data_IF_438308929146
#
_entry.id   IF_438308929146
#
_cell.length_a   1.000
_cell.length_b   1.000
_cell.length_c   1.000
_cell.angle_alpha   90.00
_cell.angle_beta   90.00
_cell.angle_gamma   90.00
#
_symmetry.space_group_name_H-M   'P 1'
#
loop_
_entity.id
_entity.type
_entity.pdbx_description
1 polymer ?
#
# COMPACT_ATOMS: atom_id res chain seq x y z
N UNK A 1 18.02 -12.40 36.43
CA UNK A 1 19.05 -12.30 35.13
C UNK A 1 18.18 -12.40 33.90
N UNK A 2 18.15 -11.52 33.21
CA UNK A 2 17.05 -11.23 32.35
C UNK A 2 17.07 -11.81 30.99
N UNK A 3 16.29 -12.55 30.43
CA UNK A 3 16.12 -12.92 28.35
C UNK A 3 14.34 -11.68 28.63
N UNK A 4 14.24 -10.91 28.48
CA UNK A 4 13.54 -9.81 27.57
C UNK A 4 13.78 -10.50 26.32
N UNK A 5 12.84 -11.31 25.39
CA UNK A 5 13.12 -11.49 24.07
C UNK A 5 12.45 -10.44 23.08
N UNK A 6 13.74 -9.51 23.03
CA UNK A 6 13.59 -8.06 21.89
C UNK A 6 12.57 -8.56 21.30
N UNK A 7 11.25 -7.37 21.65
CA UNK A 7 10.47 -7.40 20.38
C UNK A 7 10.79 -6.92 18.63
N UNK A 8 11.27 -7.60 18.17
CA UNK A 8 11.90 -7.68 16.51
C UNK A 8 11.26 -6.08 16.15
N UNK A 9 12.22 -5.49 16.64
CA UNK A 9 11.73 -4.02 15.74
C UNK A 9 10.86 -3.75 14.82
N UNK A 10 9.77 -2.93 15.66
CA UNK A 10 9.07 -1.64 14.72
C UNK A 10 10.20 -0.72 14.48
N UNK A 11 10.69 -1.44 12.95
CA UNK A 11 11.49 -0.92 12.13
C UNK A 11 10.40 0.31 11.11
N UNK A 12 10.17 1.65 11.71
CA UNK A 12 9.34 2.07 11.02
C UNK A 12 9.69 2.63 9.82
N UNK A 13 8.92 2.45 8.87
CA UNK A 13 8.65 2.17 8.03
C UNK A 13 9.49 3.60 6.83
N UNK A 14 10.36 3.08 6.33
CA UNK A 14 11.42 4.10 6.00
C UNK A 14 10.30 5.94 5.40
N UNK A 15 9.73 6.09 4.80
CA UNK A 15 8.44 6.75 4.95
C UNK A 15 8.74 8.15 6.52
N UNK A 16 8.62 7.27 7.69
CA UNK A 16 8.38 8.12 8.51
C UNK A 16 9.92 8.26 9.61
N UNK A 17 10.47 7.37 8.91
CA UNK A 17 12.06 7.52 9.92
C UNK A 17 12.26 9.09 9.77
N UNK A 18 12.97 9.76 11.23
CA UNK A 18 13.57 10.66 11.47
C UNK A 18 14.52 11.29 10.49
N UNK A 19 15.84 10.01 10.76
CA UNK A 19 17.00 10.16 10.08
C UNK A 19 17.48 9.55 8.07
N UNK A 20 16.37 9.88 7.94
CA UNK A 20 15.99 9.89 6.48
C UNK A 20 16.69 11.50 5.89
N UNK A 21 17.36 11.10 4.77
CA UNK A 21 18.27 12.43 4.12
C UNK A 21 17.01 13.06 3.39
N UNK A 22 16.96 14.68 3.43
CA UNK A 22 15.95 15.78 3.09
C UNK A 22 15.32 15.06 1.63
N UNK A 23 14.55 15.01 1.63
CA UNK A 23 13.81 15.41 0.07
C UNK A 23 13.28 16.50 -0.06
N UNK A 24 11.84 16.75 -0.63
CA UNK A 24 10.68 17.32 -1.12
C UNK A 24 10.64 18.29 0.23
N UNK A 25 10.19 16.95 1.37
CA UNK A 25 9.89 17.73 2.88
C UNK A 25 11.61 17.96 3.82
N UNK A 26 11.79 18.92 4.18
CA UNK A 26 13.11 18.75 4.82
C UNK A 26 12.62 17.92 6.58
N UNK A 27 13.62 17.45 7.46
CA UNK A 27 13.82 16.97 8.28
C UNK A 27 12.40 17.95 9.08
N UNK A 28 12.56 18.79 9.53
CA UNK A 28 11.49 19.86 10.04
C UNK A 28 10.07 19.91 9.46
N UNK A 29 10.06 19.82 8.52
CA UNK A 29 8.70 19.94 7.74
C UNK A 29 7.95 18.47 8.39
N UNK A 30 8.63 17.20 8.19
CA UNK A 30 8.36 16.00 8.78
C UNK A 30 8.27 16.11 10.10
N UNK A 31 8.49 16.66 11.06
CA UNK A 31 8.60 16.85 12.35
C UNK A 31 7.00 17.26 12.60
N UNK A 32 7.13 18.38 12.00
CA UNK A 32 5.49 19.54 11.63
C UNK A 32 4.42 18.71 11.15
N UNK A 33 4.61 18.00 10.21
CA UNK A 33 3.28 17.06 9.96
C UNK A 33 3.16 15.74 10.38
N UNK A 34 3.72 15.44 11.10
CA UNK A 34 3.72 14.14 12.22
C UNK A 34 3.29 15.00 13.47
N UNK A 35 3.54 15.74 13.86
CA UNK A 35 3.08 16.10 14.93
C UNK A 35 3.96 16.11 16.00
N UNK A 36 5.25 15.69 16.15
CA UNK A 36 6.20 15.45 16.65
C UNK A 36 6.87 16.65 17.46
N UNK A 37 6.57 17.66 16.93
CA UNK A 37 7.01 18.88 16.92
C UNK A 37 5.48 19.84 17.22
N UNK A 38 5.51 20.52 18.59
CA UNK A 38 3.83 21.10 18.40
C UNK A 38 4.18 22.43 19.34
N UNK A 39 5.42 23.02 18.97
CA UNK A 39 5.66 24.11 19.97
C UNK A 39 5.82 24.86 19.00
N UNK A 40 5.07 25.23 18.02
CA UNK A 40 4.86 26.26 16.63
C UNK A 40 3.54 27.52 16.98
N UNK A 41 4.23 28.98 17.10
CA UNK A 41 2.80 29.77 17.41
C UNK A 41 1.94 29.59 15.90
N UNK A 42 0.98 29.99 16.07
CA UNK A 42 -0.01 30.32 14.73
C UNK A 42 0.24 30.92 13.69
N UNK A 43 1.58 31.66 14.20
CA UNK A 43 2.29 32.63 12.69
C UNK A 43 3.31 31.04 11.93
N UNK A 44 3.92 30.94 12.95
CA UNK A 44 5.00 29.92 12.58
C UNK A 44 4.21 28.74 12.03
N UNK A 45 3.08 28.43 12.20
CA UNK A 45 2.28 27.27 11.66
C UNK A 45 1.86 27.54 10.06
N UNK A 46 1.35 28.49 9.52
CA UNK A 46 0.98 29.40 8.66
C UNK A 46 2.32 29.15 7.58
N UNK A 47 3.63 29.87 8.17
CA UNK A 47 4.87 29.74 7.28
C UNK A 47 5.05 28.92 6.93
N UNK A 48 4.65 27.58 7.99
CA UNK A 48 5.43 26.09 7.58
C UNK A 48 4.82 25.88 6.60
N UNK A 49 3.24 25.84 6.97
CA UNK A 49 2.53 25.19 5.59
C UNK A 49 2.49 25.74 4.18
N UNK A 50 2.86 27.30 4.31
CA UNK A 50 3.12 27.95 3.18
C UNK A 50 4.67 27.58 2.28
N UNK A 51 5.76 27.50 2.86
CA UNK A 51 7.16 26.67 2.79
C UNK A 51 6.75 25.25 2.12
N UNK A 52 5.95 24.51 2.76
CA UNK A 52 5.91 23.29 2.28
C UNK A 52 4.65 23.25 0.72
N UNK A 53 3.73 24.13 1.08
CA UNK A 53 3.37 23.75 -0.38
C UNK A 53 3.80 24.65 -1.39
N UNK A 54 5.01 25.56 -1.50
CA UNK A 54 6.14 26.53 -2.08
C UNK A 54 6.82 25.28 -2.59
N UNK A 55 7.52 24.73 -1.60
CA UNK A 55 8.47 23.18 -2.18
C UNK A 55 7.94 22.49 -2.70
N UNK A 56 6.21 21.89 -2.55
CA UNK A 56 5.56 20.69 -3.26
C UNK A 56 5.46 20.92 -4.74
N UNK A 57 4.89 22.46 -5.10
CA UNK A 57 4.98 23.09 -6.48
C UNK A 57 6.25 22.97 -7.12
N UNK A 58 7.22 23.85 -6.98
CA UNK A 58 8.15 23.69 -7.31
C UNK A 58 8.74 22.33 -7.67
N UNK A 59 9.33 21.02 -6.88
CA UNK A 59 9.17 19.66 -7.07
C UNK A 59 8.09 18.87 -7.96
N UNK A 60 6.88 19.49 -8.18
CA UNK A 60 6.38 18.94 -9.45
C UNK A 60 6.69 19.03 -10.62
N UNK A 61 7.29 20.36 -10.43
CA UNK A 61 7.91 20.80 -11.99
C UNK A 61 9.51 20.29 -12.20
N UNK A 62 10.17 20.22 -11.18
CA UNK A 62 11.34 19.59 -11.17
C UNK A 62 11.26 18.12 -12.11
N UNK A 63 10.01 17.57 -12.00
CA UNK A 63 9.92 16.01 -12.77
C UNK A 63 9.97 16.05 -14.36
N UNK A 64 9.92 17.64 -14.66
CA UNK A 64 10.06 17.92 -15.89
C UNK A 64 11.40 17.69 -16.41
N UNK A 65 12.20 18.32 -15.75
CA UNK A 65 13.41 18.46 -15.99
C UNK A 65 14.42 16.88 -15.72
N UNK A 66 13.90 16.15 -14.30
CA UNK A 66 14.14 15.14 -14.16
C UNK A 66 14.30 14.52 -15.44
N UNK A 67 12.75 13.98 -15.96
CA UNK A 67 12.38 13.35 -17.15
C UNK A 67 12.96 13.56 -18.36
N UNK A 68 13.35 14.88 -18.82
CA UNK A 68 13.71 15.18 -20.08
C UNK A 68 15.28 15.09 -19.98
N UNK A 69 16.15 15.17 -18.92
CA UNK A 69 17.60 15.48 -18.39
C UNK A 69 18.53 14.72 -17.58
N UNK A 70 17.34 13.61 -16.78
CA UNK A 70 18.17 12.50 -16.24
C UNK A 70 18.87 11.28 -17.07
N UNK A 71 20.13 10.83 -16.78
CA UNK A 71 20.22 9.88 -17.36
C UNK A 71 19.68 8.60 -17.36
N UNK A 72 19.70 7.45 -18.04
CA UNK A 72 18.73 6.29 -17.74
C UNK A 72 19.70 5.66 -16.26
N UNK A 73 20.46 5.46 -16.42
CA UNK A 73 20.95 4.75 -15.53
C UNK A 73 20.81 5.47 -14.22
N UNK A 74 20.82 7.08 -14.24
CA UNK A 74 20.90 7.18 -12.95
C UNK A 74 19.39 7.23 -12.12
N UNK A 75 18.26 7.07 -13.23
CA UNK A 75 16.98 6.39 -13.18
C UNK A 75 16.84 5.05 -12.92
N UNK A 76 17.66 4.35 -13.41
CA UNK A 76 17.92 2.97 -13.21
C UNK A 76 18.17 3.04 -11.19
N UNK A 77 19.12 3.35 -11.05
CA UNK A 77 19.44 3.25 -9.40
C UNK A 77 18.50 4.17 -8.58
N UNK A 78 17.91 4.75 -8.71
CA UNK A 78 16.73 5.35 -7.86
C UNK A 78 15.36 4.36 -7.79
N UNK A 79 15.30 3.18 -9.21
CA UNK A 79 13.94 2.38 -9.18
C UNK A 79 14.36 1.25 -9.14
N UNK A 80 15.63 0.90 -8.58
CA UNK A 80 16.42 -0.27 -8.31
C UNK A 80 15.35 -1.23 -7.73
N UNK A 81 15.57 -2.22 -8.60
CA UNK A 81 13.63 -3.75 -8.24
C UNK A 81 14.75 -4.51 -6.94
N UNK A 82 16.08 -4.42 -6.65
CA UNK A 82 16.59 -5.22 -5.62
C UNK A 82 17.27 -4.35 -4.31
N UNK A 83 16.49 -3.20 -4.78
CA UNK A 83 16.92 -2.37 -3.41
C UNK A 83 16.30 -2.98 -2.24
N UNK A 84 17.00 -2.60 -1.16
CA UNK A 84 16.46 -3.24 0.52
C UNK A 84 14.45 -2.52 0.99
N UNK A 85 14.88 -1.04 0.43
CA UNK A 85 13.60 -0.33 0.84
C UNK A 85 12.59 -0.36 0.08
N UNK A 86 12.54 -1.24 -1.18
CA UNK A 86 11.82 -1.15 -2.49
C UNK A 86 10.74 -1.22 -1.87
N UNK A 87 9.98 -2.31 -0.91
CA UNK A 87 8.33 -1.86 -0.18
C UNK A 87 8.46 -0.39 -0.08
N UNK A 88 9.07 0.36 0.67
CA UNK A 88 8.67 1.36 1.24
C UNK A 88 9.05 2.63 -0.14
N UNK A 89 9.61 2.28 -0.81
CA UNK A 89 9.56 3.40 -2.43
C UNK A 89 8.20 2.95 -3.16
N UNK A 90 7.59 1.56 -3.44
CA UNK A 90 6.16 1.46 -3.85
C UNK A 90 5.06 2.10 -3.06
N UNK A 91 5.35 1.93 -2.08
CA UNK A 91 3.86 2.34 -1.11
C UNK A 91 4.38 4.24 -1.50
N UNK A 92 5.95 4.91 -1.18
CA UNK A 92 5.58 6.27 -2.05
C UNK A 92 5.12 6.78 -3.01
N UNK A 93 5.58 5.47 -3.63
CA UNK A 93 5.01 5.72 -5.91
C UNK A 93 3.44 5.74 -5.20
N UNK A 94 2.96 5.26 -4.85
CA UNK A 94 1.54 4.51 -4.65
C UNK A 94 0.82 5.77 -4.06
N UNK A 95 1.04 6.33 -2.70
CA UNK A 95 0.92 7.54 -2.42
C UNK A 95 0.86 9.03 -3.51
N UNK A 96 1.74 9.22 -4.03
CA UNK A 96 2.12 10.01 -4.28
C UNK A 96 1.20 10.04 -5.81
N UNK A 97 0.62 8.67 -6.43
CA UNK A 97 -0.46 8.65 -7.73
C UNK A 97 -1.36 9.04 -6.65
N UNK A 98 -1.54 8.83 -5.57
CA UNK A 98 -3.08 8.71 -4.85
C UNK A 98 -3.16 10.53 -4.71
N UNK A 99 -1.76 11.04 -4.03
CA UNK A 99 -2.20 12.51 -3.92
C UNK A 99 -2.27 13.11 -4.80
N UNK A 100 -1.38 12.76 -6.13
CA UNK A 100 -2.11 13.89 -7.71
C UNK A 100 -3.42 13.38 -8.06
N UNK A 101 -3.84 12.52 -7.64
CA UNK A 101 -5.15 12.17 -8.11
C UNK A 101 -5.98 12.94 -7.29
N UNK A 102 -6.08 13.29 -6.01
CA UNK A 102 -6.49 14.08 -4.63
C UNK A 102 -6.45 15.62 -5.17
N UNK A 103 -5.63 15.71 -5.41
CA UNK A 103 -5.08 16.99 -5.85
C UNK A 103 -5.26 18.00 -7.34
N UNK A 104 -5.59 16.91 -8.28
CA UNK A 104 -6.52 17.41 -9.69
C UNK A 104 -7.53 17.18 -9.74
N UNK A 105 -8.35 16.50 -8.80
CA UNK A 105 -9.84 16.82 -8.53
C UNK A 105 -10.44 18.28 -8.92
N UNK A 106 -11.43 18.44 -9.84
CA UNK A 106 -11.73 19.84 -9.96
C UNK A 106 -10.90 20.21 -11.48
N UNK A 107 -9.55 20.17 -11.72
CA UNK A 107 -8.88 20.81 -12.89
C UNK A 107 -9.56 20.67 -14.27
N UNK A 108 -9.09 21.17 -14.99
CA UNK A 108 -9.70 21.27 -16.55
C UNK A 108 -9.45 19.76 -17.13
N UNK A 109 -7.99 19.23 -16.89
CA UNK A 109 -7.68 17.99 -17.52
C UNK A 109 -7.86 17.17 -16.17
N UNK A 110 -8.61 15.90 -16.73
CA UNK A 110 -9.14 14.87 -16.05
C UNK A 110 -7.84 13.97 -15.84
N UNK A 111 -7.57 13.29 -14.29
CA UNK A 111 -6.46 13.10 -13.87
C UNK A 111 -5.73 11.42 -14.67
N UNK A 112 -7.02 10.83 -15.21
CA UNK A 112 -6.96 9.74 -16.08
C UNK A 112 -6.04 10.45 -17.38
N UNK A 113 -6.33 11.31 -17.92
CA UNK A 113 -5.70 11.64 -19.45
C UNK A 113 -4.30 12.16 -18.65
N UNK A 114 -4.19 12.46 -17.92
CA UNK A 114 -2.87 13.07 -17.43
C UNK A 114 -1.75 11.82 -17.37
N UNK A 115 -2.35 11.03 -16.65
CA UNK A 115 -1.70 9.52 -16.60
C UNK A 115 -1.29 9.08 -18.09
N UNK A 116 -2.29 8.90 -18.27
CA UNK A 116 -2.27 8.33 -19.82
C UNK A 116 -1.22 9.21 -21.04
N UNK A 117 -1.24 10.45 -20.54
CA UNK A 117 0.05 11.24 -21.51
C UNK A 117 1.33 10.97 -20.48
N UNK A 118 1.37 10.97 -19.28
CA UNK A 118 2.69 10.21 -18.89
C UNK A 118 3.02 9.15 -19.18
N UNK A 119 2.04 8.15 -19.35
CA UNK A 119 2.23 6.31 -19.86
C UNK A 119 2.81 6.93 -21.38
N UNK A 120 2.39 7.35 -21.98
CA UNK A 120 2.48 7.21 -23.56
C UNK A 120 4.28 8.25 -23.51
N UNK A 121 4.25 9.13 -22.95
CA UNK A 121 5.75 10.00 -22.93
C UNK A 121 6.81 8.55 -22.50
N UNK A 122 6.56 8.00 -21.61
CA UNK A 122 7.58 6.91 -20.79
C UNK A 122 7.56 5.68 -22.16
N UNK A 123 6.71 5.57 -22.57
CA UNK A 123 6.65 4.51 -23.89
C UNK A 123 7.58 4.82 -25.24
N UNK A 124 7.25 6.60 -25.20
CA UNK A 124 7.94 6.92 -26.53
C UNK A 124 9.40 6.81 -26.34
N UNK A 125 9.87 6.86 -25.45
CA UNK A 125 11.35 7.39 -24.82
C UNK A 125 12.16 5.61 -24.71
N UNK A 126 11.69 4.67 -23.67
CA UNK A 126 12.04 3.30 -24.75
C UNK A 126 12.20 2.82 -26.14
N UNK A 127 11.32 3.16 -26.71
CA UNK A 127 11.12 3.23 -28.14
C UNK A 127 12.68 3.68 -28.82
N UNK A 128 12.60 4.70 -28.14
CA UNK A 128 13.58 6.07 -29.19
C UNK A 128 12.78 6.29 -30.14
N UNK A 129 11.42 6.45 -29.88
CA UNK A 129 10.64 6.96 -30.97
C UNK A 129 9.47 7.87 -30.45
N UNK A 130 9.27 8.83 -31.31
CA UNK A 130 7.91 10.03 -31.00
C UNK A 130 6.79 8.85 -31.23
N UNK A 131 6.84 8.41 -32.51
CA UNK A 131 5.58 7.15 -32.74
C UNK A 131 4.86 6.26 -32.15
N UNK A 132 6.04 5.67 -31.28
CA UNK A 132 5.13 4.59 -30.42
C UNK A 132 3.67 5.48 -29.58
N UNK A 133 2.70 4.49 -29.68
CA UNK A 133 1.49 4.81 -29.59
C UNK A 133 1.31 3.66 -28.27
N UNK A 134 0.95 4.06 -27.11
CA UNK A 134 0.24 3.19 -26.30
C UNK A 134 -1.22 3.49 -26.43
N UNK A 135 -1.62 2.29 -26.00
CA UNK A 135 -3.36 2.66 -25.68
C UNK A 135 -3.29 2.56 -24.53
N UNK A 136 -3.92 3.31 -22.81
CA UNK A 136 -3.91 3.12 -21.96
C UNK A 136 -5.03 2.85 -21.40
N UNK A 137 -5.50 1.69 -21.14
CA UNK A 137 -7.07 2.04 -20.44
C UNK A 137 -7.10 1.90 -18.90
N UNK A 138 -7.62 2.73 -18.54
CA UNK A 138 -8.10 3.49 -17.41
C UNK A 138 -9.03 3.57 -16.63
N UNK A 139 -9.74 2.40 -15.98
CA UNK A 139 -10.67 2.44 -15.65
C UNK A 139 -10.83 2.57 -14.31
N UNK A 140 -11.45 3.21 -13.63
CA UNK A 140 -12.12 3.89 -12.38
C UNK A 140 -13.38 3.38 -12.01
N UNK A 141 -14.09 2.21 -11.89
CA UNK A 141 -14.58 2.55 -11.30
C UNK A 141 -15.22 2.35 -9.90
N UNK A 142 -15.90 3.75 -9.28
CA UNK A 142 -16.10 3.81 -7.95
C UNK A 142 -17.16 2.98 -7.46
N UNK A 143 -16.68 1.31 -6.68
CA UNK A 143 -17.14 0.53 -6.27
C UNK A 143 -18.23 1.21 -4.91
N UNK A 144 -19.44 1.24 -5.23
CA UNK A 144 -20.20 1.70 -4.36
C UNK A 144 -19.43 2.08 -2.81
N UNK A 145 -20.29 2.65 -1.80
CA UNK A 145 -19.85 2.80 0.03
C UNK A 145 -20.03 1.31 -0.10
N UNK A 146 -18.74 0.81 0.35
CA UNK A 146 -19.09 -0.76 0.64
C UNK A 146 -19.71 -0.58 2.32
N UNK A 147 -21.03 -1.77 2.10
CA UNK A 147 -21.89 -1.49 2.99
C UNK A 147 -21.30 -2.90 4.16
N UNK A 148 -20.42 -2.44 5.18
CA UNK A 148 -20.17 -3.84 6.11
C UNK A 148 -21.19 -4.29 6.60
N UNK A 149 -22.12 -3.92 7.01
CA UNK A 149 -23.14 -5.03 7.46
C UNK A 149 -23.22 -6.23 6.24
N UNK A 150 -23.05 -6.11 5.26
CA UNK A 150 -23.59 -6.80 3.88
C UNK A 150 -22.05 -7.73 4.13
N UNK A 151 -21.27 -7.15 3.93
CA UNK A 151 -20.28 -8.04 3.72
C UNK A 151 -19.83 -8.90 5.15
N UNK A 152 -20.25 -8.27 6.48
CA UNK A 152 -20.14 -9.32 7.37
C UNK A 152 -21.33 -10.27 7.13
N UNK A 153 -22.60 -10.19 6.81
CA UNK A 153 -24.07 -11.24 6.44
C UNK A 153 -23.38 -12.04 5.63
N UNK A 154 -22.42 -11.71 4.36
CA UNK A 154 -22.20 -12.42 3.06
C UNK A 154 -20.93 -13.75 4.10
N UNK A 155 -20.18 -13.20 5.16
CA UNK A 155 -19.22 -13.81 5.41
C UNK A 155 -19.74 -14.53 6.42
N UNK A 156 -20.70 -14.36 7.22
CA UNK A 156 -21.58 -15.17 8.24
C UNK A 156 -22.14 -16.38 7.50
N UNK A 157 -22.56 -16.58 6.81
CA UNK A 157 -23.78 -16.96 5.46
C UNK A 157 -22.36 -18.01 4.74
N UNK A 158 -21.35 -17.93 5.15
CA UNK A 158 -20.31 -18.68 4.44
C UNK A 158 -20.06 -18.07 2.67
N UNK A 159 -21.36 -17.79 2.27
CA UNK A 159 -21.08 -16.99 0.91
C UNK A 159 -20.02 -16.25 0.26
N UNK A 160 -18.97 -16.80 0.28
CA UNK A 160 -17.66 -16.42 0.14
C UNK A 160 -17.71 -16.26 -1.60
N UNK A 161 -18.42 -16.89 -3.05
CA UNK A 161 -18.36 -16.19 -4.13
C UNK A 161 -18.75 -14.99 -4.35
N UNK A 162 -19.85 -14.64 -3.55
CA UNK A 162 -20.45 -13.33 -3.56
C UNK A 162 -19.67 -12.21 -3.30
N UNK A 163 -18.67 -12.11 -2.44
CA UNK A 163 -17.43 -10.79 -2.13
C UNK A 163 -16.55 -10.82 -2.99
N UNK A 164 -16.45 -9.48 -3.52
CA UNK A 164 -15.59 -8.76 -4.32
C UNK A 164 -14.17 -8.43 -3.55
N UNK A 165 -13.02 -8.76 -3.99
CA UNK A 165 -11.73 -8.41 -3.87
C UNK A 165 -11.60 -7.44 -3.02
N UNK A 166 -12.57 -6.16 -3.17
CA UNK A 166 -12.49 -4.63 -2.92
C UNK A 166 -12.97 -4.71 -1.04
N UNK A 167 -14.29 -5.74 -1.45
CA UNK A 167 -14.95 -5.73 -0.48
C UNK A 167 -13.93 -6.80 1.03
N UNK A 168 -13.57 -7.42 0.61
CA UNK A 168 -12.33 -8.21 1.33
C UNK A 168 -11.47 -7.33 1.80
N UNK A 169 -11.05 -6.14 0.70
CA UNK A 169 -9.90 -5.51 0.88
C UNK A 169 -10.38 -4.46 2.45
N UNK A 170 -11.42 -3.73 2.35
CA UNK A 170 -11.91 -2.97 2.66
C UNK A 170 -12.10 -3.10 4.36
N UNK A 171 -12.87 -4.63 4.11
CA UNK A 171 -13.08 -5.36 5.48
C UNK A 171 -11.92 -5.56 6.06
N UNK A 172 -10.87 -5.94 5.68
CA UNK A 172 -9.71 -6.40 6.66
C UNK A 172 -9.25 -5.17 6.90
N UNK A 173 -8.99 -4.18 6.12
CA UNK A 173 -8.79 -2.66 6.59
C UNK A 173 -9.28 -2.57 7.93
N UNK A 174 -10.75 -2.20 7.57
CA UNK A 174 -11.24 -1.90 9.23
C UNK A 174 -10.88 -2.95 9.97
N UNK A 175 -11.22 -4.08 9.61
CA UNK A 175 -10.35 -4.66 11.42
C UNK A 175 -9.49 -4.48 11.86
N UNK A 176 -8.40 -4.60 11.03
CA UNK A 176 -6.66 -3.97 11.26
C UNK A 176 -6.81 -3.06 12.02
N UNK A 177 -7.34 -1.62 11.64
CA UNK A 177 -7.67 -0.03 12.52
C UNK A 177 -8.39 -0.63 13.56
N UNK A 178 -9.50 -1.54 13.74
CA UNK A 178 -9.72 -1.61 15.11
C UNK A 178 -9.29 -2.01 16.05
N UNK A 179 -9.30 -1.52 17.64
CA UNK A 179 -8.62 -1.81 18.39
C UNK A 179 -9.07 -2.55 19.61
N UNK A 180 -10.29 -3.66 19.51
CA UNK A 180 -10.41 -4.84 19.57
C UNK A 180 -9.71 -6.07 18.41
N UNK A 181 -9.24 -5.79 17.22
CA UNK A 181 -8.18 -7.00 16.47
C UNK A 181 -6.69 -7.22 16.99
N UNK A 182 -6.41 -8.25 17.11
CA UNK A 182 -5.20 -8.65 17.40
C UNK A 182 -4.72 -9.99 16.38
N UNK A 183 -4.20 -8.90 15.48
CA UNK A 183 -3.53 -10.16 14.35
C UNK A 183 -2.65 -11.65 15.18
N UNK A 184 -2.08 -11.34 16.11
CA UNK A 184 -1.41 -12.11 16.97
C UNK A 184 -2.37 -13.29 17.39
N UNK A 185 -3.44 -12.76 18.50
CA UNK A 185 -4.33 -13.60 18.93
C UNK A 185 -5.20 -14.23 17.95
N UNK A 186 -5.63 -13.87 17.07
CA UNK A 186 -6.04 -14.59 15.42
C UNK A 186 -5.48 -15.42 14.81
N UNK A 187 -4.09 -15.41 14.74
CA UNK A 187 -3.14 -16.30 14.09
C UNK A 187 -2.75 -17.72 15.04
N UNK A 188 -2.93 -17.61 16.94
CA UNK A 188 -2.86 -18.63 17.62
C UNK A 188 -4.24 -19.37 17.36
N UNK A 189 -5.45 -18.60 17.35
CA UNK A 189 -6.54 -19.63 17.13
C UNK A 189 -6.96 -19.96 16.13
N UNK A 190 -6.33 -19.74 14.99
CA UNK A 190 -6.77 -19.98 13.67
C UNK A 190 -5.41 -21.36 13.73
N UNK A 191 -4.07 -21.37 13.85
CA UNK A 191 -3.47 -22.41 13.83
C UNK A 191 -3.87 -23.71 15.03
N UNK A 192 -4.70 -23.23 15.96
CA UNK A 192 -5.33 -24.45 16.44
C UNK A 192 -6.61 -25.05 16.25
N UNK A 193 -6.98 -24.87 15.25
CA UNK A 193 -8.30 -24.97 14.49
C UNK A 193 -7.88 -26.05 13.37
N UNK A 194 -6.81 -24.82 12.25
CA UNK A 194 -5.97 -25.70 11.41
C UNK A 194 -5.50 -27.07 12.07
N UNK A 195 -4.95 -27.23 13.01
CA UNK A 195 -4.51 -28.60 13.75
C UNK A 195 -5.48 -29.38 13.99
N UNK A 196 -6.51 -28.56 14.34
CA UNK A 196 -7.48 -29.85 14.78
C UNK A 196 -8.29 -30.60 13.61
N UNK A 197 -8.43 -29.48 12.51
CA UNK A 197 -9.13 -30.25 11.67
C UNK A 197 -8.15 -31.15 11.06
N UNK A 198 -7.03 -30.71 10.68
CA UNK A 198 -6.22 -31.96 9.71
C UNK A 198 -5.80 -33.16 10.87
N UNK A 199 -5.83 -33.41 12.17
CA UNK A 199 -6.37 -34.47 12.78
C UNK A 199 -7.81 -35.27 12.85
N UNK A 200 -8.65 -34.53 12.56
CA UNK A 200 -9.96 -35.52 11.99
C UNK A 200 -9.93 -35.72 10.92
N UNK A 201 -9.20 -35.03 9.65
CA UNK A 201 -8.92 -36.09 8.55
C UNK A 201 -8.02 -36.93 8.76
N UNK A 202 -6.81 -37.19 9.10
CA UNK A 202 -6.01 -38.01 9.35
C UNK A 202 -6.97 -39.28 10.10
N UNK A 203 -7.51 -39.25 11.16
CA UNK A 203 -8.57 -39.72 11.84
C UNK A 203 -9.20 -40.46 10.64
N UNK A 204 -9.88 -39.60 10.10
CA UNK A 204 -11.31 -40.27 8.79
C UNK A 204 -10.46 -41.28 8.08
N UNK A 205 -9.11 -40.42 7.90
CA UNK A 205 -8.53 -41.83 6.68
C UNK A 205 -8.19 -42.76 7.19
N UNK A 206 -7.13 -43.10 8.35
CA UNK A 206 -7.58 -44.13 8.83
C UNK A 206 -8.50 -45.31 9.35
N UNK A 207 -9.46 -44.77 9.23
CA UNK A 207 -10.78 -44.99 9.64
C UNK A 207 -11.37 -46.11 8.22
N UNK A 208 -10.88 -45.27 7.19
CA UNK A 208 -11.66 -45.46 5.98
C UNK A 208 -10.76 -46.74 4.99
N UNK A 209 -9.55 -46.45 5.43
CA UNK A 209 -8.52 -47.60 5.60
C UNK A 209 -8.25 -49.00 5.59
N UNK A 210 -8.82 -48.65 7.18
CA UNK A 210 -8.68 -49.99 8.14
C UNK A 210 -10.04 -50.37 7.49
N UNK A 211 -11.38 -49.94 6.90
CA UNK A 211 -12.85 -50.39 6.68
C UNK A 211 -12.32 -51.13 5.05
N UNK A 212 -11.30 -50.78 4.33
CA UNK A 212 -11.51 -51.09 2.85
C UNK A 212 -10.39 -52.69 3.27
N UNK A 213 -9.54 -52.69 3.99
CA UNK A 213 -8.70 -53.89 4.77
C UNK A 213 -9.76 -55.13 5.05
N UNK A 214 -10.78 -54.78 5.68
CA UNK A 214 -11.38 -55.60 6.67
C UNK A 214 -13.05 -56.29 5.52
N UNK A 215 -12.68 -55.31 4.18
CA UNK A 215 -13.69 -55.86 3.43
C UNK A 215 -13.07 -56.85 2.05
N UNK A 216 -11.75 -57.17 1.94
CA UNK A 216 -11.13 -57.47 0.89
C UNK A 216 -10.31 -58.65 1.94
N UNK A 217 -10.65 -58.71 2.71
CA UNK A 217 -10.66 -60.46 3.23
C UNK A 217 -11.89 -61.15 3.47
#
# INVERSE_FOLDING_TARGET
MNEHGDRADDDPALTYSADRGRGILTPSDREYLLGRKTDYTEHSKKQKRNRIRRRLRNAILDFTILFECLEERDRETVFNPNATDREAYTQGITDMLAFLHLGTMGYYTPFKDMLAEGVNKAEQELAGSDYRMVTVDFNVEPVGQIDVDTVIGKLEDGEFEQLTDEELQAFVRLLAESEDFSAADLRSEMKAQMSAFVEKVDAANRRRDERVEEQND
#
